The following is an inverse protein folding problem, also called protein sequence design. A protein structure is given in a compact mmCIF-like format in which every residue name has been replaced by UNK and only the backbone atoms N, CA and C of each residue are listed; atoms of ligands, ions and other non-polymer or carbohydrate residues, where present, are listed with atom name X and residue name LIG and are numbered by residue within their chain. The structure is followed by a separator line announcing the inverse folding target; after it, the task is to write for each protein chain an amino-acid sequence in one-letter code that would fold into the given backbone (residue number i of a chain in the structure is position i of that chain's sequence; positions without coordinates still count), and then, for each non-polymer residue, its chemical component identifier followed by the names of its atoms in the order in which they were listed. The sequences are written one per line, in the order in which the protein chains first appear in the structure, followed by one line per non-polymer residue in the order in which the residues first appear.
data_IF_901476387743
#
_entry.id   IF_901476387743
#
_cell.length_a   1.000
_cell.length_b   1.000
_cell.length_c   1.000
_cell.angle_alpha   90.00
_cell.angle_beta   90.00
_cell.angle_gamma   90.00
#
_symmetry.space_group_name_H-M   'P 1'
#
loop_
_entity.id
_entity.type
_entity.pdbx_description
1 polymer ?
#
# COMPACT_ATOMS: atom_id res chain seq x y z
N UNK A 1 -18.68 -23.13 -4.18
CA UNK A 1 -17.52 -22.60 -3.80
C UNK A 1 -16.81 -21.83 -5.05
N UNK A 2 -16.80 -22.11 -6.31
CA UNK A 2 -15.96 -21.20 -6.51
C UNK A 2 -16.21 -19.68 -6.61
N UNK A 3 -17.55 -18.96 -6.98
CA UNK A 3 -17.69 -17.60 -6.67
C UNK A 3 -17.47 -17.36 -5.61
N UNK A 4 -17.88 -17.93 -4.24
CA UNK A 4 -17.55 -17.28 -3.00
C UNK A 4 -16.14 -17.03 -2.72
N UNK A 5 -15.43 -18.14 -3.68
CA UNK A 5 -13.74 -17.86 -3.15
C UNK A 5 -13.28 -17.03 -3.81
N UNK A 6 -13.83 -16.32 -5.08
CA UNK A 6 -13.23 -15.24 -5.88
C UNK A 6 -13.68 -13.80 -5.40
N UNK A 7 -15.04 -13.63 -4.41
CA UNK A 7 -15.42 -13.10 -4.08
C UNK A 7 -14.62 -12.47 -2.63
N UNK A 8 -13.94 -13.69 -2.43
CA UNK A 8 -13.24 -13.65 -0.76
C UNK A 8 -11.79 -12.96 -1.27
N UNK A 9 -11.44 -13.71 -2.73
CA UNK A 9 -9.77 -12.95 -2.67
C UNK A 9 -10.16 -11.43 -3.40
N UNK A 10 -11.43 -11.32 -4.14
CA UNK A 10 -11.35 -9.36 -4.71
C UNK A 10 -11.79 -8.78 -3.59
N UNK A 11 -12.05 -8.81 -2.24
CA UNK A 11 -11.98 -8.35 -1.16
C UNK A 11 -10.82 -8.46 -0.53
N UNK A 12 -10.21 -9.58 -0.27
CA UNK A 12 -8.68 -9.26 -0.09
C UNK A 12 -7.90 -8.72 -0.59
N UNK A 13 -7.90 -8.38 -2.72
CA UNK A 13 -7.17 -7.34 -2.83
C UNK A 13 -7.47 -6.24 -2.84
N UNK A 14 -9.04 -5.86 -2.32
CA UNK A 14 -9.44 -4.08 -3.01
C UNK A 14 -9.22 -3.77 -1.28
N UNK A 15 -9.47 -4.54 0.04
CA UNK A 15 -8.70 -4.16 1.33
C UNK A 15 -7.03 -3.84 1.02
N UNK A 16 -6.37 -4.79 1.14
CA UNK A 16 -5.04 -4.78 1.03
C UNK A 16 -4.84 -3.90 -0.13
N UNK A 17 -5.16 -3.53 -1.43
CA UNK A 17 -4.99 -2.35 -2.68
C UNK A 17 -5.23 -1.00 -1.59
N UNK A 18 -6.61 -1.15 -0.61
CA UNK A 18 -6.46 0.32 -0.26
C UNK A 18 -5.45 0.73 1.24
N UNK A 19 -4.95 -0.08 1.54
CA UNK A 19 -4.04 -0.43 2.94
C UNK A 19 -2.91 0.57 2.11
N UNK A 20 -2.43 -0.09 1.12
CA UNK A 20 -1.46 0.39 0.50
C UNK A 20 -1.66 1.61 0.11
N UNK A 21 -2.93 2.03 -0.75
CA UNK A 21 -3.10 3.37 -1.34
C UNK A 21 -2.87 4.58 0.35
N UNK A 22 -3.57 4.00 0.69
CA UNK A 22 -3.51 4.92 2.25
C UNK A 22 -1.69 5.26 2.97
N UNK A 23 -1.27 3.40 2.94
CA UNK A 23 -0.16 3.93 3.29
C UNK A 23 1.18 4.79 2.90
N UNK A 24 1.29 5.82 2.10
CA UNK A 24 1.97 6.99 2.27
C UNK A 24 1.72 7.89 2.66
N UNK A 25 0.73 8.09 2.94
CA UNK A 25 0.15 9.24 3.76
C UNK A 25 0.37 9.20 5.44
N UNK A 26 -0.30 7.41 5.56
CA UNK A 26 0.30 7.23 6.90
C UNK A 26 1.31 6.67 7.29
N UNK A 27 2.19 6.60 6.43
CA UNK A 27 3.77 6.60 6.92
C UNK A 27 4.39 8.29 6.96
N UNK A 28 4.20 8.92 5.88
CA UNK A 28 4.36 10.49 6.13
C UNK A 28 4.17 10.95 7.52
N UNK A 29 2.98 10.68 7.58
CA UNK A 29 2.88 11.25 8.98
C UNK A 29 3.08 10.88 9.96
N UNK A 30 3.36 9.22 10.07
CA UNK A 30 4.22 8.80 11.10
C UNK A 30 5.59 9.18 11.66
N UNK A 31 6.66 9.79 10.01
CA UNK A 31 7.70 9.53 10.03
C UNK A 31 8.01 11.20 10.70
N UNK A 32 7.10 12.05 10.17
CA UNK A 32 6.91 13.54 9.87
C UNK A 32 6.77 14.18 11.26
N UNK A 33 5.90 13.27 11.79
CA UNK A 33 4.73 14.33 13.12
C UNK A 33 5.60 14.11 14.61
N UNK A 34 6.81 13.95 14.58
CA UNK A 34 7.63 14.46 15.80
C UNK A 34 8.87 14.44 15.20
N UNK A 35 9.73 15.50 15.72
CA UNK A 35 11.53 15.83 15.44
C UNK A 35 12.40 14.48 16.26
N UNK A 36 11.98 14.16 17.64
CA UNK A 36 12.55 13.15 18.13
C UNK A 36 12.35 11.67 17.21
N UNK A 37 11.33 11.65 16.49
CA UNK A 37 10.93 10.18 16.09
C UNK A 37 11.57 10.20 14.63
N UNK A 38 11.99 11.67 14.04
CA UNK A 38 11.65 11.36 13.12
C UNK A 38 14.12 11.44 12.82
N UNK A 39 14.35 11.62 13.79
CA UNK A 39 15.86 11.66 14.64
C UNK A 39 16.26 9.96 14.39
N UNK A 40 15.82 9.70 15.32
CA UNK A 40 15.61 8.11 15.68
C UNK A 40 15.16 7.32 14.51
N UNK A 41 14.49 7.42 13.82
CA UNK A 41 14.28 6.81 12.46
C UNK A 41 15.19 6.58 11.44
N UNK A 42 15.93 7.60 11.25
CA UNK A 42 16.49 8.08 10.46
C UNK A 42 18.29 7.86 11.05
N UNK A 43 18.08 7.27 12.00
CA UNK A 43 19.57 7.11 12.90
C UNK A 43 19.52 4.97 13.15
N UNK A 44 18.54 4.73 12.58
CA UNK A 44 18.01 3.42 12.85
C UNK A 44 19.56 2.10 11.73
N UNK A 45 19.18 1.07 11.67
CA UNK A 45 19.86 0.43 10.78
C UNK A 45 19.22 0.46 9.40
N UNK A 46 19.53 0.03 8.54
CA UNK A 46 18.87 -0.07 6.99
C UNK A 46 17.79 -0.78 7.17
N UNK A 47 16.35 -0.66 6.50
CA UNK A 47 16.62 0.65 6.20
C UNK A 47 15.86 2.15 6.27
N UNK A 48 15.99 2.09 7.59
CA UNK A 48 15.68 3.32 8.22
C UNK A 48 16.36 4.15 8.54
N UNK A 49 17.84 4.04 8.09
CA UNK A 49 18.77 5.03 7.47
C UNK A 49 18.27 6.13 6.25
N UNK A 50 17.84 5.06 5.75
CA UNK A 50 17.46 6.25 3.95
C UNK A 50 16.10 6.72 4.12
N UNK A 51 14.95 6.86 5.35
CA UNK A 51 13.78 7.08 5.15
C UNK A 51 14.25 8.62 5.52
N UNK A 52 15.30 9.13 6.07
CA UNK A 52 15.73 10.64 5.80
C UNK A 52 16.12 11.15 4.24
N UNK A 53 16.14 10.08 3.28
CA UNK A 53 16.13 10.58 2.09
C UNK A 53 15.32 10.70 1.04
N UNK A 54 14.83 11.75 0.73
CA UNK A 54 14.02 12.21 -0.76
C UNK A 54 14.03 11.44 -1.44
N UNK A 55 15.27 10.71 -1.97
CA UNK A 55 14.92 9.75 -3.20
C UNK A 55 14.08 8.21 -2.93
N UNK A 56 14.89 7.91 -1.86
CA UNK A 56 14.14 6.39 -1.25
C UNK A 56 12.46 6.81 -0.87
N UNK A 57 12.59 8.33 -0.03
CA UNK A 57 10.88 7.80 0.55
C UNK A 57 10.07 8.19 -0.91
N UNK A 58 10.82 8.72 -2.19
CA UNK A 58 10.09 8.92 -3.59
C UNK A 58 9.42 7.50 -4.13
N UNK A 59 10.60 6.55 -3.65
CA UNK A 59 10.51 5.35 -4.46
C UNK A 59 9.72 4.39 -3.92
N UNK A 60 9.92 4.80 -2.10
CA UNK A 60 9.13 3.83 -1.54
C UNK A 60 7.48 4.24 -1.46
N UNK A 61 7.32 5.57 -1.51
CA UNK A 61 5.58 5.91 -1.61
C UNK A 61 4.92 5.78 -2.93
N UNK A 62 5.67 6.23 -4.22
CA UNK A 62 5.70 5.98 -5.09
C UNK A 62 5.16 4.27 -5.48
N UNK A 63 5.81 3.52 -4.78
CA UNK A 63 6.08 2.17 -5.03
C UNK A 63 4.62 1.63 -4.36
N UNK A 64 4.34 1.70 -3.09
CA UNK A 64 3.33 1.74 -2.24
C UNK A 64 2.29 1.95 -2.71
N UNK A 65 2.18 3.50 -3.37
CA UNK A 65 1.05 4.30 -4.02
C UNK A 65 -0.14 2.72 -5.43
N UNK A 66 1.50 2.74 -6.65
CA UNK A 66 1.12 1.72 -7.62
C UNK A 66 1.20 0.64 -7.38
N UNK A 67 1.23 -0.26 -6.26
CA UNK A 67 0.89 -1.42 -5.56
C UNK A 67 -0.27 -1.99 -5.26
N UNK A 68 -0.65 -0.44 -4.90
CA UNK A 68 -2.29 -0.11 -4.35
C UNK A 68 -2.86 0.04 -5.32
N UNK A 69 -2.79 0.67 -6.24
CA UNK A 69 -3.38 0.84 -7.83
C UNK A 69 -3.76 -0.40 -8.47
N UNK A 70 -2.60 -1.35 -8.30
CA UNK A 70 -2.55 -2.32 -9.34
C UNK A 70 -3.41 -3.23 -8.37
N UNK A 71 -3.25 -3.05 -6.99
CA UNK A 71 -4.04 -4.59 -6.77
C UNK A 71 -5.94 -4.36 -6.58
N UNK A 72 -5.73 -2.85 -6.48
CA UNK A 72 -7.37 -2.37 -6.46
C UNK A 72 -8.02 -2.59 -7.79
N UNK A 73 -7.14 -2.37 -9.08
CA UNK A 73 -7.80 -2.55 -9.75
C UNK A 73 -7.75 -3.81 -10.30
N UNK A 74 -7.13 -4.99 -10.23
CA UNK A 74 -7.55 -6.09 -9.90
C UNK A 74 -8.85 -6.81 -9.27
N UNK A 75 -8.79 -6.52 -8.28
CA UNK A 75 -9.92 -6.55 -7.42
C UNK A 75 -11.26 -6.10 -8.32
N UNK A 76 -11.25 -5.25 -8.65
CA UNK A 76 -12.32 -4.47 -9.83
C UNK A 76 -13.01 -5.27 -10.66
N UNK A 77 -11.61 -5.40 -11.83
CA UNK A 77 -11.48 -6.53 -12.43
C UNK A 77 -12.17 -8.01 -12.41
N UNK A 78 -11.61 -8.55 -11.67
CA UNK A 78 -12.25 -9.70 -10.92
C UNK A 78 -13.40 -9.97 -10.23
N UNK A 79 -13.96 -8.71 -9.63
CA UNK A 79 -15.58 -8.69 -9.54
C UNK A 79 -16.37 -8.68 -10.50
N UNK A 80 -15.87 -7.64 -11.59
CA UNK A 80 -16.77 -7.41 -12.86
C UNK A 80 -17.01 -9.41 -13.61
N UNK A 81 -16.01 -9.63 -13.29
CA UNK A 81 -15.86 -11.41 -13.87
C UNK A 81 -16.82 -12.24 -13.29
N UNK A 82 -16.57 -11.84 -11.99
CA UNK A 82 -17.64 -13.18 -10.96
C UNK A 82 -19.02 -12.72 -11.22
N UNK A 83 -19.17 -11.28 -11.35
CA UNK A 83 -20.59 -11.02 -11.51
C UNK A 83 -21.33 -11.00 -12.93
N UNK A 84 -20.78 -10.75 -13.94
CA UNK A 84 -21.19 -10.99 -15.08
C UNK A 84 -20.31 -12.36 -16.20
N UNK A 85 -21.12 -13.59 -15.76
CA UNK A 85 -20.51 -14.65 -16.21
C UNK A 85 -21.25 -14.41 -17.45
N UNK A 86 -20.57 -14.01 -18.64
CA UNK A 86 -21.09 -13.82 -19.87
C UNK A 86 -22.23 -15.78 -20.19
#
# INVERSE_FOLDING_TARGET
MRRVLGDLISSLLLGLGMILLASPILLWWWIHGSYERYVWIISGPYPYDNMGGGPFQVMLYSGLFVAGLVLTSLALILRTFIRNPG
#
